data_IF_566554730720
#
_entry.id   IF_566554730720
#
_cell.length_a   1.000
_cell.length_b   1.000
_cell.length_c   1.000
_cell.angle_alpha   90.00
_cell.angle_beta   90.00
_cell.angle_gamma   90.00
#
_symmetry.space_group_name_H-M   'P 1'
#
loop_
_entity.id
_entity.type
_entity.pdbx_description
1 polymer ?
#
# COMPACT_ATOMS: atom_id res chain seq x y z
N UNK A 1 18.25 20.13 -15.61
CA UNK A 1 17.56 20.81 -13.80
C UNK A 1 16.48 20.53 -13.75
N UNK A 2 15.53 19.85 -12.79
CA UNK A 2 14.13 20.34 -12.70
C UNK A 2 13.72 21.56 -11.44
N UNK A 3 13.17 22.16 -12.10
CA UNK A 3 12.87 23.35 -11.28
C UNK A 3 12.13 22.68 -9.76
N UNK A 4 13.22 22.36 -8.39
CA UNK A 4 12.48 21.94 -7.11
C UNK A 4 11.64 22.74 -6.28
N UNK A 5 11.74 24.31 -6.71
CA UNK A 5 11.35 25.06 -5.83
C UNK A 5 9.58 25.28 -6.26
N UNK A 6 9.31 24.33 -6.59
CA UNK A 6 7.56 23.77 -6.06
C UNK A 6 7.44 22.85 -6.23
N UNK A 7 7.94 21.96 -5.58
CA UNK A 7 7.85 20.52 -5.29
C UNK A 7 7.23 20.59 -3.94
N UNK A 8 5.71 20.33 -3.92
CA UNK A 8 5.11 19.74 -3.13
C UNK A 8 4.67 18.05 -2.60
N UNK A 9 5.59 17.40 -2.96
CA UNK A 9 5.75 16.16 -2.82
C UNK A 9 5.51 16.21 -0.83
N UNK A 10 5.36 15.24 -0.71
CA UNK A 10 4.44 14.45 0.36
C UNK A 10 3.60 16.16 1.41
N UNK A 11 3.21 16.96 0.94
CA UNK A 11 2.25 17.48 1.47
C UNK A 11 0.92 17.47 0.87
N UNK A 12 -0.11 17.28 1.76
CA UNK A 12 -1.58 16.96 0.92
C UNK A 12 -2.09 18.28 0.38
N UNK A 13 -2.76 18.01 -0.38
CA UNK A 13 -3.30 19.36 -1.87
C UNK A 13 -5.11 19.04 -1.54
N UNK A 14 -5.48 19.89 -2.25
CA UNK A 14 -7.17 19.56 -2.63
C UNK A 14 -7.21 19.67 -3.91
N UNK A 15 -6.46 19.14 -4.92
CA UNK A 15 -5.97 18.50 -5.82
C UNK A 15 -7.22 17.31 -5.93
N UNK A 16 -8.44 16.57 -6.43
CA UNK A 16 -9.06 15.90 -6.51
C UNK A 16 -8.33 14.78 -7.52
N UNK A 17 -8.37 13.45 -7.55
CA UNK A 17 -7.69 12.68 -8.59
C UNK A 17 -8.49 12.14 -9.64
N UNK A 18 -7.45 12.04 -10.53
CA UNK A 18 -8.29 11.41 -12.05
C UNK A 18 -9.03 10.42 -11.87
N UNK A 19 -9.51 9.56 -12.36
CA UNK A 19 -9.99 8.56 -12.58
C UNK A 19 -10.16 8.15 -14.31
N UNK A 20 -9.62 7.19 -14.64
CA UNK A 20 -10.16 6.40 -15.99
C UNK A 20 -10.21 4.91 -15.94
N UNK A 21 -11.30 4.30 -16.70
CA UNK A 21 -11.77 3.09 -16.40
C UNK A 21 -12.42 2.78 -17.78
N UNK A 22 -11.90 0.95 -17.67
CA UNK A 22 -11.86 0.88 -18.78
C UNK A 22 -13.50 0.56 -19.26
N UNK A 23 -14.05 0.45 -20.59
CA UNK A 23 -15.40 0.67 -20.89
C UNK A 23 -16.10 -0.38 -20.33
N UNK A 24 -15.46 -1.85 -19.89
CA UNK A 24 -16.62 -2.64 -19.00
C UNK A 24 -16.32 -2.33 -17.70
N UNK A 25 -16.31 -1.51 -16.96
CA UNK A 25 -15.88 -1.20 -15.96
C UNK A 25 -17.53 -0.29 -15.42
N UNK A 26 -18.23 -0.78 -14.01
CA UNK A 26 -19.35 -0.31 -14.24
C UNK A 26 -19.23 1.11 -13.51
N UNK A 27 -20.44 1.86 -13.74
CA UNK A 27 -20.48 2.95 -12.70
C UNK A 27 -20.47 2.77 -11.49
N UNK A 28 -21.29 1.43 -10.74
CA UNK A 28 -20.87 1.34 -9.37
C UNK A 28 -19.84 1.56 -8.87
N UNK A 29 -18.84 0.59 -10.00
CA UNK A 29 -17.41 0.59 -9.27
C UNK A 29 -16.30 1.48 -8.98
N UNK A 30 -17.00 2.76 -10.25
CA UNK A 30 -16.23 3.96 -9.83
C UNK A 30 -16.38 4.48 -8.94
N UNK A 31 -18.34 4.43 -8.24
CA UNK A 31 -18.52 5.18 -7.31
C UNK A 31 -18.49 4.77 -6.42
N UNK A 32 -17.95 3.35 -6.11
CA UNK A 32 -16.91 2.89 -4.88
C UNK A 32 -15.99 3.21 -4.68
N UNK A 33 -15.08 3.13 -5.43
CA UNK A 33 -13.68 3.84 -5.59
C UNK A 33 -13.73 5.04 -5.18
N UNK A 34 -13.84 6.30 -5.98
CA UNK A 34 -14.37 7.38 -4.94
C UNK A 34 -14.78 7.63 -3.59
N UNK A 35 -15.68 6.51 -3.26
CA UNK A 35 -15.79 6.50 -1.85
C UNK A 35 -15.00 6.08 -1.20
N UNK A 36 -14.66 5.14 -1.48
CA UNK A 36 -13.39 4.51 -0.07
C UNK A 36 -12.33 5.39 -0.85
N UNK A 37 -11.73 6.00 -1.60
CA UNK A 37 -10.73 7.56 -1.59
C UNK A 37 -10.97 8.04 -0.68
N UNK A 38 -12.20 8.49 -0.73
CA UNK A 38 -12.43 9.93 0.29
C UNK A 38 -12.21 9.29 1.19
N UNK A 39 -13.17 8.60 2.14
CA UNK A 39 -12.38 7.47 2.96
C UNK A 39 -10.85 7.43 3.69
N UNK A 40 -10.20 6.83 2.93
CA UNK A 40 -8.64 6.74 2.86
C UNK A 40 -7.89 8.48 2.64
N UNK A 41 -8.41 9.44 2.11
CA UNK A 41 -8.29 10.81 2.02
C UNK A 41 -8.23 11.69 3.36
N UNK A 42 -9.91 11.76 4.17
CA UNK A 42 -9.69 12.24 5.30
C UNK A 42 -8.96 11.40 6.84
N UNK A 43 -8.97 10.10 6.09
CA UNK A 43 -8.47 9.81 7.88
C UNK A 43 -6.45 9.42 7.34
N UNK A 44 -5.59 10.02 6.60
CA UNK A 44 -4.58 9.77 5.81
C UNK A 44 -4.42 11.16 5.30
N UNK A 45 -4.75 11.79 5.38
CA UNK A 45 -4.49 13.25 4.30
C UNK A 45 -4.86 12.92 2.66
N UNK A 46 -4.86 13.77 1.78
CA UNK A 46 -4.97 13.95 0.28
C UNK A 46 -3.43 13.81 -0.41
N UNK A 47 -3.33 13.22 -0.90
CA UNK A 47 -1.86 13.44 -1.41
C UNK A 47 -2.23 12.90 -2.97
N UNK A 48 -1.31 13.82 -3.75
CA UNK A 48 -1.23 13.86 -5.36
C UNK A 48 -0.21 14.46 -6.11
N UNK A 49 0.01 14.78 -7.03
CA UNK A 49 -1.49 14.02 -8.31
C UNK A 49 -1.37 12.14 -7.75
N UNK A 50 -2.69 12.20 -7.95
CA UNK A 50 -3.18 10.95 -7.89
C UNK A 50 -4.28 10.39 -9.42
N UNK A 51 -4.32 9.25 -9.85
CA UNK A 51 -4.94 8.95 -10.70
C UNK A 51 -5.31 7.03 -10.30
N UNK A 52 -6.43 7.12 -10.76
CA UNK A 52 -7.28 5.54 -11.06
C UNK A 52 -7.09 4.70 -11.82
N UNK A 53 -6.63 3.93 -12.21
CA UNK A 53 -6.87 3.26 -13.03
C UNK A 53 -7.55 1.45 -13.15
N UNK A 54 -8.80 1.47 -13.92
CA UNK A 54 -10.00 1.01 -12.92
C UNK A 54 -9.99 -0.10 -14.54
N UNK A 55 -9.71 -1.48 -14.11
CA UNK A 55 -10.04 -2.41 -15.14
C UNK A 55 -10.72 -3.33 -15.00
N UNK A 56 -11.47 -3.63 -16.12
CA UNK A 56 -12.77 -4.43 -16.22
C UNK A 56 -12.22 -6.36 -16.25
N UNK A 57 -12.96 -6.70 -16.96
CA UNK A 57 -12.90 -8.14 -16.85
C UNK A 57 -12.45 -8.49 -18.00
N UNK A 58 -12.63 -7.82 -19.25
CA UNK A 58 -12.58 -7.46 -20.96
C UNK A 58 -10.92 -6.76 -21.20
N UNK A 59 -10.62 -8.01 -22.00
CA UNK A 59 -9.12 -7.63 -22.77
C UNK A 59 -8.82 -6.74 -23.56
N UNK A 60 -10.03 -6.42 -24.78
CA UNK A 60 -9.83 -5.59 -25.50
C UNK A 60 -10.57 -4.14 -24.62
N UNK A 61 -11.04 -3.74 -23.94
CA UNK A 61 -11.68 -2.66 -23.12
C UNK A 61 -9.60 -2.35 -22.12
N UNK A 62 -9.78 -3.65 -21.91
CA UNK A 62 -8.27 -3.43 -20.90
C UNK A 62 -7.15 -2.26 -22.13
N UNK A 63 -7.05 -3.13 -23.47
CA UNK A 63 -6.03 -2.67 -24.38
C UNK A 63 -6.24 -1.04 -25.30
N UNK A 64 -7.61 -0.98 -24.90
CA UNK A 64 -7.87 0.35 -25.36
C UNK A 64 -7.56 1.51 -24.40
N UNK A 65 -7.70 0.79 -22.94
CA UNK A 65 -7.10 1.49 -21.70
C UNK A 65 -5.36 1.98 -21.87
N UNK A 66 -4.90 0.87 -22.13
CA UNK A 66 -3.65 0.43 -22.38
C UNK A 66 -2.85 1.91 -23.03
N UNK A 67 -3.84 2.20 -24.55
CA UNK A 67 -3.40 2.97 -25.08
C UNK A 67 -4.09 4.25 -24.68
N UNK A 68 -4.91 4.72 -24.35
CA UNK A 68 -4.61 6.15 -23.60
C UNK A 68 -4.17 5.93 -22.30
N UNK A 69 -3.75 5.67 -21.23
CA UNK A 69 -2.19 5.84 -20.67
C UNK A 69 -1.09 6.25 -21.12
N UNK A 70 -0.72 5.06 -22.13
CA UNK A 70 0.46 5.82 -22.80
C UNK A 70 0.21 7.39 -23.74
N UNK A 71 -0.69 7.19 -24.29
CA UNK A 71 -0.93 8.57 -24.58
C UNK A 71 -0.78 9.49 -23.42
N UNK A 72 -1.49 9.30 -22.66
CA UNK A 72 -1.04 10.39 -21.29
C UNK A 72 0.29 10.02 -20.55
N UNK A 73 0.84 8.96 -20.67
CA UNK A 73 2.41 8.83 -20.29
C UNK A 73 2.97 9.86 -20.95
N UNK A 74 3.21 9.46 -21.93
CA UNK A 74 3.95 10.58 -23.36
C UNK A 74 3.65 12.31 -23.30
N UNK A 75 2.59 12.37 -22.95
CA UNK A 75 1.93 13.87 -22.43
C UNK A 75 2.25 14.38 -21.63
N UNK A 76 2.66 14.01 -20.28
CA UNK A 76 2.72 14.20 -18.58
C UNK A 76 4.51 14.21 -18.68
N UNK A 77 5.26 13.46 -19.04
CA UNK A 77 6.71 13.49 -19.63
C UNK A 77 7.39 12.90 -20.81
N UNK A 78 6.76 14.11 -21.65
CA UNK A 78 7.30 13.65 -22.90
C UNK A 78 9.06 13.00 -23.52
N UNK A 79 9.74 13.60 -22.42
CA UNK A 79 11.28 13.30 -22.53
C UNK A 79 11.36 11.49 -22.67
N UNK A 80 10.20 11.08 -22.40
CA UNK A 80 10.43 9.43 -22.30
C UNK A 80 10.00 8.43 -23.42
N UNK A 81 10.56 8.35 -23.69
CA UNK A 81 10.28 7.04 -25.03
C UNK A 81 9.42 6.23 -24.91
N UNK A 82 8.12 6.70 -25.75
CA UNK A 82 6.61 5.47 -25.83
C UNK A 82 6.68 4.33 -25.65
N UNK A 83 7.39 3.74 -26.61
CA UNK A 83 8.06 2.39 -26.15
C UNK A 83 8.29 1.71 -24.57
N UNK A 84 8.36 2.79 -23.63
CA UNK A 84 8.50 2.50 -22.22
C UNK A 84 6.75 2.24 -21.43
N UNK A 85 6.20 2.68 -22.07
CA UNK A 85 4.37 2.55 -21.68
C UNK A 85 4.33 1.74 -22.19
N UNK A 86 4.19 1.77 -23.45
CA UNK A 86 3.87 0.48 -24.92
C UNK A 86 4.38 -0.62 -24.22
N UNK A 87 5.63 -1.78 -24.07
CA UNK A 87 6.14 -2.36 -23.57
C UNK A 87 6.48 -2.71 -22.06
N UNK A 88 5.60 -1.95 -21.01
CA UNK A 88 5.28 -2.38 -19.77
C UNK A 88 4.76 -3.50 -19.18
N UNK A 89 5.63 -4.48 -18.46
CA UNK A 89 5.04 -5.63 -17.68
C UNK A 89 4.02 -4.97 -16.91
N UNK A 90 3.27 -6.57 -17.01
CA UNK A 90 1.76 -6.40 -15.91
C UNK A 90 0.75 -4.91 -16.28
N UNK A 91 0.76 -4.76 -17.32
CA UNK A 91 -0.19 -3.65 -18.78
C UNK A 91 -2.05 -4.09 -17.87
N UNK A 92 -2.74 -3.81 -18.48
CA UNK A 92 -4.06 -3.57 -18.14
C UNK A 92 -4.47 -5.00 -18.15
N UNK A 93 -4.44 -4.86 -19.88
CA UNK A 93 -4.58 -6.84 -20.12
C UNK A 93 -4.44 -7.67 -19.76
N UNK A 94 -2.79 -7.43 -18.48
CA UNK A 94 -2.61 -8.54 -17.39
C UNK A 94 -3.75 -8.31 -16.30
N UNK A 95 -4.14 -7.07 -15.51
CA UNK A 95 -4.90 -7.40 -14.77
C UNK A 95 -6.27 -7.78 -15.40
N UNK A 96 -6.90 -7.29 -16.75
CA UNK A 96 -7.81 -7.73 -16.78
C UNK A 96 -7.92 -9.53 -17.07
N UNK A 97 -6.90 -10.25 -16.97
CA UNK A 97 -6.87 -11.34 -16.44
C UNK A 97 -6.58 -12.33 -15.52
N UNK A 98 -5.92 -11.82 -14.27
CA UNK A 98 -5.46 -12.09 -13.39
C UNK A 98 -5.97 -11.38 -12.68
N UNK A 99 -6.58 -10.12 -12.35
CA UNK A 99 -7.69 -9.30 -10.96
C UNK A 99 -5.87 -8.27 -10.28
N UNK A 100 -6.53 -8.44 -9.28
CA UNK A 100 -5.28 -8.00 -7.89
C UNK A 100 -5.42 -6.06 -8.36
N UNK A 101 -4.63 -5.28 -7.29
CA UNK A 101 -4.68 -4.20 -7.17
C UNK A 101 -2.86 -3.59 -7.51
N UNK A 102 -2.44 -2.05 -7.26
CA UNK A 102 -1.70 -1.97 -7.22
C UNK A 102 -0.90 -0.67 -6.89
N UNK A 103 -0.33 -0.21 -6.34
CA UNK A 103 0.69 1.43 -6.61
C UNK A 103 1.79 1.27 -7.56
N UNK A 104 1.61 1.99 -8.91
CA UNK A 104 2.88 2.32 -9.25
C UNK A 104 3.11 3.77 -8.95
N UNK A 105 4.52 3.73 -8.88
CA UNK A 105 4.50 5.93 -8.08
C UNK A 105 5.56 5.66 -9.12
N UNK A 106 5.34 6.96 -9.51
CA UNK A 106 6.41 7.85 -10.56
C UNK A 106 7.07 8.78 -9.71
N UNK A 107 8.12 8.56 -9.60
CA UNK A 107 9.14 9.46 -8.73
C UNK A 107 10.47 9.43 -8.92
N UNK A 108 11.03 9.61 -9.64
CA UNK A 108 12.05 9.61 -10.14
C UNK A 108 13.55 10.76 -10.78
N UNK A 109 13.94 10.04 -11.36
CA UNK A 109 15.29 11.64 -11.61
C UNK A 109 15.24 11.47 -13.31
N UNK A 110 14.14 11.12 -14.19
CA UNK A 110 14.18 10.97 -15.08
C UNK A 110 12.98 11.28 -15.95
N UNK A 111 11.74 11.36 -14.89
CA UNK A 111 10.06 11.27 -15.50
C UNK A 111 10.44 12.81 -14.92
N UNK A 112 9.94 13.52 -15.86
CA UNK A 112 9.36 14.78 -15.67
C UNK A 112 8.16 14.81 -14.93
N UNK A 113 7.24 14.18 -14.58
CA UNK A 113 5.73 13.99 -14.05
C UNK A 113 6.27 13.54 -13.17
N UNK A 114 5.86 13.73 -11.38
CA UNK A 114 5.66 12.71 -10.28
C UNK A 114 4.33 12.45 -9.92
N UNK A 115 4.02 11.62 -9.37
CA UNK A 115 2.48 11.45 -9.16
C UNK A 115 2.27 9.89 -8.46
N UNK A 116 1.28 9.13 -8.20
CA UNK A 116 0.24 7.87 -7.51
C UNK A 116 -0.18 7.40 -8.99
N UNK A 117 -0.15 6.55 -8.99
CA UNK A 117 -1.30 5.24 -9.87
C UNK A 117 -1.77 4.32 -9.44
N UNK A 118 -2.83 4.52 -8.50
CA UNK A 118 -3.51 3.06 -8.36
C UNK A 118 -4.35 2.56 -9.30
N UNK A 119 -3.83 1.04 -9.55
CA UNK A 119 -4.40 0.04 -10.86
C UNK A 119 -5.69 -0.57 -9.76
N UNK A 120 -6.72 -0.58 -9.87
CA UNK A 120 -8.13 -1.80 -9.86
C UNK A 120 -8.93 -2.71 -10.55
N UNK A 121 -8.33 -3.88 -10.51
CA UNK A 121 -8.99 -4.65 -11.47
C UNK A 121 -10.45 -5.26 -10.61
N UNK A 122 -11.23 -6.06 -11.55
CA UNK A 122 -12.64 -5.78 -11.10
C UNK A 122 -12.80 -7.51 -11.05
N UNK A 123 -11.44 -8.59 -11.25
CA UNK A 123 -11.50 -9.93 -10.98
C UNK A 123 -11.69 -10.65 -10.19
N UNK A 124 -10.40 -9.78 -8.87
CA UNK A 124 -9.93 -10.41 -7.56
C UNK A 124 -8.97 -9.55 -7.19
N UNK A 125 -9.97 -8.78 -6.02
CA UNK A 125 -11.43 -8.90 -5.47
C UNK A 125 -12.63 -8.14 -6.97
N UNK A 126 -13.61 -8.70 -6.78
CA UNK A 126 -14.55 -8.02 -7.38
C UNK A 126 -15.45 -7.05 -6.58
N UNK A 127 -15.51 -6.02 -7.36
CA UNK A 127 -16.81 -4.40 -6.44
C UNK A 127 -17.17 -5.19 -5.55
N UNK A 128 -18.17 -6.42 -6.45
CA UNK A 128 -18.75 -6.59 -5.64
C UNK A 128 -18.74 -7.56 -4.33
N UNK A 129 -17.85 -7.89 -4.29
CA UNK A 129 -17.12 -8.74 -3.16
C UNK A 129 -16.57 -7.92 -1.70
N UNK A 130 -16.50 -8.20 -0.49
CA UNK A 130 -16.26 -6.79 0.46
C UNK A 130 -14.66 -7.07 0.80
N UNK A 131 -14.16 -7.87 -0.09
CA UNK A 131 -12.48 -7.16 0.10
C UNK A 131 -12.20 -6.22 -1.15
N UNK A 132 -12.82 -5.94 -1.74
CA UNK A 132 -12.39 -4.63 -3.28
C UNK A 132 -12.18 -3.47 -2.07
N UNK A 133 -12.98 -3.16 -0.79
CA UNK A 133 -13.14 -2.08 -0.11
C UNK A 133 -11.85 -2.08 0.67
N UNK A 134 -11.27 -2.99 1.42
CA UNK A 134 -10.28 -2.77 2.51
C UNK A 134 -8.86 -2.97 1.50
N UNK A 135 -9.20 -3.17 0.13
CA UNK A 135 -7.90 -3.80 -0.74
C UNK A 135 -8.02 -2.13 -1.25
N UNK A 136 -8.58 -1.64 -1.26
CA UNK A 136 -8.57 -0.06 -2.18
C UNK A 136 -8.18 1.12 -0.77
N UNK A 137 -8.38 0.97 0.44
CA UNK A 137 -7.32 1.37 1.48
C UNK A 137 -5.98 1.03 1.54
N UNK A 138 -5.91 -0.03 1.26
CA UNK A 138 -4.32 -0.90 1.18
C UNK A 138 -3.58 0.03 0.36
N UNK A 139 -4.22 -0.19 -1.20
CA UNK A 139 -3.46 0.98 -2.00
C UNK A 139 -3.24 1.93 -1.56
N UNK A 140 -4.11 2.94 -1.32
CA UNK A 140 -4.26 4.17 -0.91
C UNK A 140 -3.15 4.15 0.81
N UNK A 141 -2.96 3.30 1.15
CA UNK A 141 -1.66 3.62 2.34
C UNK A 141 -0.43 3.35 1.78
N UNK A 142 -0.52 2.53 0.72
CA UNK A 142 0.63 3.01 -0.19
C UNK A 142 1.43 4.13 -0.49
N UNK A 143 0.39 4.73 -1.14
CA UNK A 143 0.24 6.35 -1.56
C UNK A 143 0.95 7.19 -0.37
N UNK A 144 -0.08 6.71 1.33
CA UNK A 144 0.36 7.80 2.49
C UNK A 144 1.73 6.99 2.57
N UNK A 145 2.66 5.80 2.42
CA UNK A 145 3.83 5.48 2.89
C UNK A 145 4.44 6.16 1.79
N UNK A 146 4.45 6.85 0.78
CA UNK A 146 5.09 6.86 -0.88
C UNK A 146 5.51 8.47 -0.38
N UNK A 147 4.04 8.87 0.00
CA UNK A 147 4.33 10.53 0.12
C UNK A 147 5.22 10.96 0.92
N UNK A 148 5.75 10.42 1.95
CA UNK A 148 6.72 10.68 3.50
C UNK A 148 7.75 10.21 2.57
N UNK A 149 8.22 10.03 1.57
CA UNK A 149 9.51 9.79 1.19
C UNK A 149 10.06 10.64 -0.48
N UNK A 150 10.51 11.97 0.29
CA UNK A 150 10.68 12.83 -0.48
C UNK A 150 11.80 12.86 -2.25
N UNK A 151 12.86 11.46 -1.87
CA UNK A 151 14.05 11.60 -2.22
C UNK A 151 13.63 10.78 -4.02
N UNK A 152 14.09 11.46 -5.09
CA UNK A 152 13.91 10.96 -6.13
C UNK A 152 14.93 9.96 -6.95
N UNK A 153 15.85 9.70 -5.81
CA UNK A 153 16.65 8.57 -5.93
C UNK A 153 16.07 7.39 -5.41
N UNK A 154 16.14 6.06 -6.49
CA UNK A 154 15.53 4.81 -6.46
C UNK A 154 16.08 4.51 -5.12
N UNK A 155 17.47 4.39 -4.90
CA UNK A 155 18.14 3.58 -4.18
C UNK A 155 17.71 4.08 -2.41
N UNK A 156 18.17 5.22 -2.40
CA UNK A 156 17.55 5.97 -1.04
C UNK A 156 16.37 6.00 -0.75
N UNK A 157 15.40 5.60 -1.69
CA UNK A 157 13.88 5.83 -1.60
C UNK A 157 13.96 4.17 -1.12
N UNK A 158 13.96 2.97 -1.79
CA UNK A 158 14.41 1.38 -1.13
C UNK A 158 14.49 1.37 -0.12
N UNK A 159 15.73 2.16 0.47
CA UNK A 159 16.81 2.13 2.03
C UNK A 159 15.35 2.49 2.82
N UNK A 160 14.85 3.67 2.77
CA UNK A 160 14.07 4.82 3.34
C UNK A 160 12.59 3.76 3.66
N UNK A 161 11.97 3.12 2.10
CA UNK A 161 10.80 2.79 2.33
C UNK A 161 10.81 1.37 3.03
N UNK A 162 12.34 0.74 3.14
CA UNK A 162 12.50 -0.36 3.95
C UNK A 162 11.72 -1.29 2.74
N UNK A 163 12.24 -1.76 1.62
CA UNK A 163 11.87 -2.53 0.47
C UNK A 163 11.48 -4.06 0.67
N UNK A 164 10.30 -3.90 1.96
CA UNK A 164 10.06 -5.34 2.16
C UNK A 164 9.28 -5.75 2.37
N UNK A 165 8.17 -6.95 1.92
CA UNK A 165 7.03 -7.09 2.49
C UNK A 165 6.27 -6.86 4.09
N UNK A 166 7.13 -7.24 5.49
CA UNK A 166 7.35 -7.59 6.28
C UNK A 166 6.71 -5.46 6.63
N UNK A 167 7.19 -5.06 6.11
CA UNK A 167 7.02 -3.44 6.89
C UNK A 167 6.10 -2.84 5.40
N UNK A 168 5.97 -2.81 4.19
CA UNK A 168 4.97 -2.17 3.53
C UNK A 168 3.87 -2.73 3.28
N UNK A 169 3.70 -4.22 2.70
CA UNK A 169 2.17 -4.70 3.00
C UNK A 169 1.92 -4.58 4.40
N UNK A 170 2.95 -5.31 5.09
CA UNK A 170 1.94 -5.54 6.83
C UNK A 170 1.46 -4.47 6.85
N UNK A 171 2.23 -2.91 6.90
CA UNK A 171 1.34 -1.79 7.02
C UNK A 171 0.21 -1.78 6.17
N UNK A 172 0.09 -1.41 5.17
CA UNK A 172 -0.80 -0.92 3.95
C UNK A 172 -2.10 -2.17 4.83
N UNK A 173 -1.51 -3.24 4.88
CA UNK A 173 -2.97 -4.51 5.03
C UNK A 173 -3.87 -3.52 6.58
N UNK A 174 -2.43 -3.69 7.39
CA UNK A 174 -2.87 -3.85 8.72
C UNK A 174 -4.19 -2.08 9.03
N UNK A 175 -3.49 -1.31 8.27
CA UNK A 175 -3.69 -0.05 8.44
C UNK A 175 -5.44 -0.11 7.27
N UNK A 176 -5.42 -0.52 6.22
CA UNK A 176 -6.33 -0.69 5.73
C UNK A 176 -7.32 -1.10 5.86
N UNK A 177 -7.24 -2.70 6.64
CA UNK A 177 -8.35 -3.35 7.21
C UNK A 177 -8.65 -3.17 8.54
N UNK A 178 -7.47 -2.37 9.09
CA UNK A 178 -8.34 -1.68 10.37
C UNK A 178 -9.78 -0.53 10.06
N UNK A 179 -9.11 0.34 9.09
CA UNK A 179 -9.76 1.72 8.71
C UNK A 179 -11.37 1.06 8.32
N UNK A 180 -10.95 0.04 7.11
CA UNK A 180 -12.49 -0.75 6.86
C UNK A 180 -13.23 -1.11 8.01
N UNK A 181 -12.67 -1.86 8.72
CA UNK A 181 -13.48 -2.54 10.52
C UNK A 181 -14.70 -1.11 10.98
N UNK A 182 -13.74 -0.15 10.76
CA UNK A 182 -14.36 0.95 11.89
C UNK A 182 -15.80 1.88 10.41
N UNK A 183 -15.86 1.33 9.37
CA UNK A 183 -17.07 1.55 8.14
C UNK A 183 -18.14 1.22 8.76
N UNK A 184 -19.57 2.07 8.84
CA UNK A 184 -20.69 1.65 8.62
C UNK A 184 -20.96 0.60 7.71
N UNK A 185 -21.83 -0.21 8.10
CA UNK A 185 -21.90 -1.90 7.57
C UNK A 185 -21.45 -2.50 7.79
N UNK A 186 -19.90 -2.59 8.38
CA UNK A 186 -18.98 -3.32 8.60
C UNK A 186 -19.68 -4.27 9.87
N UNK A 187 -19.66 -5.64 10.03
CA UNK A 187 -19.79 -6.36 11.46
C UNK A 187 -19.12 -6.45 12.32
N UNK A 188 -19.64 -6.33 13.42
CA UNK A 188 -18.84 -6.29 14.89
C UNK A 188 -17.50 -7.37 14.64
N UNK A 189 -16.48 -7.26 14.98
CA UNK A 189 -15.49 -8.52 15.01
C UNK A 189 -14.51 -8.94 13.65
N UNK A 190 -15.15 -8.17 12.91
CA UNK A 190 -14.37 -8.66 11.68
C UNK A 190 -13.07 -8.18 11.71
N UNK A 191 -12.98 -7.23 11.96
CA UNK A 191 -11.20 -6.97 12.26
C UNK A 191 -10.46 -7.98 12.67
N UNK A 192 -11.11 -8.62 13.98
CA UNK A 192 -10.57 -9.84 14.91
C UNK A 192 -10.27 -10.66 13.95
N UNK A 193 -11.57 -11.40 13.22
CA UNK A 193 -11.60 -12.62 12.44
C UNK A 193 -10.72 -12.56 11.32
N UNK A 194 -10.12 -11.25 10.36
CA UNK A 194 -9.18 -11.35 9.16
C UNK A 194 -7.83 -11.35 10.26
N UNK A 195 -7.73 -10.84 11.53
CA UNK A 195 -6.19 -10.92 12.28
C UNK A 195 -6.25 -12.53 12.87
N UNK A 196 -7.16 -12.96 12.99
CA UNK A 196 -6.97 -14.65 13.31
C UNK A 196 -7.01 -15.35 12.24
N UNK A 197 -7.09 -15.27 10.91
CA UNK A 197 -7.29 -16.07 9.57
C UNK A 197 -5.54 -15.29 9.33
N UNK A 198 -5.06 -14.69 9.34
CA UNK A 198 -3.73 -14.02 8.83
C UNK A 198 -2.51 -15.25 9.90
N UNK A 199 -2.94 -14.83 11.11
CA UNK A 199 -2.02 -15.62 12.16
C UNK A 199 -2.18 -17.31 11.46
N UNK A 200 -2.85 -17.84 10.84
CA UNK A 200 -2.58 -19.34 10.57
C UNK A 200 -1.33 -19.61 9.61
N UNK A 201 -1.09 -18.07 9.02
CA UNK A 201 0.53 -18.67 8.14
C UNK A 201 1.56 -18.33 8.99
N UNK A 202 1.70 -18.37 10.79
CA UNK A 202 2.29 -19.03 11.47
C UNK A 202 2.63 -20.21 11.35
N UNK A 203 1.82 -21.31 11.00
CA UNK A 203 1.97 -22.42 10.94
C UNK A 203 3.07 -22.97 9.76
N UNK A 204 3.00 -22.08 8.87
CA UNK A 204 3.72 -21.93 7.26
C UNK A 204 4.91 -21.75 7.84
N UNK A 205 5.89 -21.22 8.98
CA UNK A 205 6.70 -20.41 9.07
C UNK A 205 7.75 -21.48 9.61
N UNK A 206 8.98 -21.49 8.59
CA UNK A 206 9.59 -22.44 9.00
C UNK A 206 10.75 -22.33 10.41
N UNK A 207 10.47 -23.33 10.99
CA UNK A 207 11.70 -23.63 12.52
C UNK A 207 13.14 -22.37 11.96
N UNK A 208 13.05 -20.82 12.95
CA UNK A 208 14.00 -20.18 12.77
C UNK A 208 14.16 -19.27 11.44
N UNK A 209 12.88 -19.23 10.52
CA UNK A 209 12.55 -18.53 9.42
C UNK A 209 12.13 -17.36 10.18
N UNK A 210 12.73 -15.87 9.79
CA UNK A 210 11.96 -15.05 10.00
C UNK A 210 11.65 -13.86 8.43
N UNK A 211 10.50 -13.07 9.39
CA UNK A 211 9.64 -12.61 8.13
C UNK A 211 10.30 -11.55 7.60
N UNK A 212 11.72 -10.62 8.35
CA UNK A 212 12.39 -9.70 7.39
C UNK A 212 13.52 -10.47 6.95
N UNK A 213 13.65 -12.14 6.51
CA UNK A 213 14.25 -12.97 5.64
C UNK A 213 13.56 -13.04 4.86
N UNK A 214 11.88 -12.77 4.51
CA UNK A 214 11.46 -13.20 3.51
C UNK A 214 11.16 -12.16 2.23
N UNK A 215 11.55 -12.32 1.00
CA UNK A 215 11.39 -11.00 0.08
C UNK A 215 9.77 -11.60 -0.87
N UNK A 216 9.72 -10.20 -1.52
CA UNK A 216 8.56 -10.78 -2.90
C UNK A 216 9.14 -11.76 -3.07
N UNK A 217 7.45 -12.82 -3.68
CA UNK A 217 7.79 -13.87 -4.36
C UNK A 217 7.19 -14.99 -3.86
N UNK A 218 7.14 -16.17 -4.18
CA UNK A 218 6.11 -17.21 -4.06
C UNK A 218 6.05 -17.47 -1.97
N UNK A 219 6.57 -17.21 -1.60
CA UNK A 219 6.17 -17.07 -0.04
C UNK A 219 6.61 -15.64 1.05
N UNK A 220 5.78 -14.98 -0.53
CA UNK A 220 5.82 -13.38 0.65
C UNK A 220 4.67 -13.61 1.33
N UNK A 221 3.43 -14.06 1.02
CA UNK A 221 2.23 -14.54 2.00
C UNK A 221 2.31 -14.17 3.26
N UNK A 222 3.65 -15.20 3.90
CA UNK A 222 4.24 -15.28 5.05
C UNK A 222 4.44 -13.31 6.11
N UNK A 223 5.31 -13.47 4.99
CA UNK A 223 5.67 -11.59 5.33
C UNK A 223 4.90 -10.89 5.23
N UNK A 224 3.73 -10.84 4.15
CA UNK A 224 2.54 -9.91 4.46
C UNK A 224 1.81 -10.69 5.49
N UNK A 225 1.04 -11.80 5.86
CA UNK A 225 0.40 -11.75 7.28
C UNK A 225 0.97 -11.93 8.22
N UNK A 226 2.10 -12.38 8.77
CA UNK A 226 3.02 -11.92 9.84
C UNK A 226 3.16 -10.50 10.21
N UNK A 227 3.69 -9.77 8.95
CA UNK A 227 4.02 -8.50 8.84
C UNK A 227 2.92 -7.62 9.55
N UNK A 228 1.71 -8.09 8.72
CA UNK A 228 0.71 -7.28 9.62
C UNK A 228 0.11 -7.58 10.92
N UNK A 229 0.99 -8.51 11.62
CA UNK A 229 0.73 -8.95 12.88
C UNK A 229 1.92 -8.41 13.71
N UNK A 230 2.73 -8.01 12.88
CA UNK A 230 4.23 -7.05 13.60
C UNK A 230 3.70 -5.83 13.52
N UNK A 231 2.68 -4.86 12.92
CA UNK A 231 2.81 -3.73 12.48
C UNK A 231 1.55 -3.64 13.83
N UNK A 232 0.67 -5.23 14.39
CA UNK A 232 -0.31 -4.70 15.74
C UNK A 232 0.82 -5.35 16.93
N UNK A 233 1.29 -5.74 16.88
CA UNK A 233 2.39 -5.79 17.68
C UNK A 233 3.04 -4.17 18.10
N UNK A 234 3.87 -3.34 17.08
CA UNK A 234 4.28 -2.51 17.16
C UNK A 234 3.28 -1.60 17.70
N UNK A 235 2.19 -1.22 17.16
CA UNK A 235 1.43 -0.63 17.54
C UNK A 235 0.67 -0.44 19.16
N UNK A 236 0.75 -1.72 19.88
CA UNK A 236 -0.06 -1.89 21.04
C UNK A 236 1.56 -1.56 22.14
N UNK A 237 2.59 -1.76 21.58
CA UNK A 237 3.39 -1.28 22.72
C UNK A 237 4.03 -0.15 22.31
N UNK A 238 3.44 0.82 21.13
CA UNK A 238 3.42 2.17 21.04
C UNK A 238 1.78 3.02 20.71
N UNK A 239 1.70 3.18 19.96
CA UNK A 239 0.69 3.40 19.48
C UNK A 239 0.40 3.76 17.83
N UNK A 240 -0.71 3.75 17.72
CA UNK A 240 -1.22 4.02 16.08
C UNK A 240 -0.66 5.49 15.56
N UNK A 241 -0.44 6.63 16.37
CA UNK A 241 0.39 7.60 16.24
C UNK A 241 1.60 7.52 15.56
N UNK A 242 2.28 6.92 16.53
CA UNK A 242 3.17 6.71 16.78
C UNK A 242 3.91 6.24 15.43
N UNK A 243 3.37 4.86 14.87
CA UNK A 243 3.68 4.68 13.61
C UNK A 243 3.09 4.90 12.57
N UNK A 244 2.08 5.73 12.44
CA UNK A 244 1.13 6.07 11.34
C UNK A 244 1.56 7.94 11.44
N UNK A 245 2.39 8.48 12.11
CA UNK A 245 2.13 10.44 12.18
C UNK A 245 3.92 10.28 12.49
N UNK A 246 4.01 9.62 13.11
CA UNK A 246 5.94 10.37 14.48
C UNK A 246 6.79 9.95 13.43
N UNK A 247 6.39 8.36 13.06
CA UNK A 247 7.49 7.96 12.08
C UNK A 247 7.82 8.27 11.05
N UNK A 248 6.91 8.44 10.33
CA UNK A 248 6.84 9.06 8.75
C UNK A 248 7.30 10.51 8.52
N UNK A 249 6.76 11.34 9.39
CA UNK A 249 7.29 12.61 9.82
C UNK A 249 9.06 12.57 9.66
N UNK A 250 9.33 11.82 11.13
CA UNK A 250 11.26 11.95 11.24
C UNK A 250 11.69 11.07 9.93
N UNK A 251 11.06 9.88 8.86
CA UNK A 251 11.57 9.35 7.95
C UNK A 251 12.64 9.97 7.10
N UNK A 252 12.72 11.36 6.78
CA UNK A 252 13.34 12.10 5.38
C UNK A 252 14.75 12.48 6.67
N UNK A 253 14.51 12.67 7.46
CA UNK A 253 15.66 13.25 8.04
C UNK A 253 16.82 12.36 9.37
N UNK A 254 15.90 10.90 9.49
CA UNK A 254 16.64 10.09 10.43
C UNK A 254 16.73 8.94 9.74
N UNK A 255 16.53 8.85 8.63
CA UNK A 255 16.11 7.60 7.72
C UNK A 255 15.54 6.07 8.83
N UNK A 256 15.18 5.36 8.24
CA UNK A 256 14.64 4.22 8.68
C UNK A 256 14.95 3.86 10.17
N UNK A 257 16.29 2.98 10.75
CA UNK A 257 16.44 2.76 11.50
C UNK A 257 16.35 3.63 12.49
N UNK A 258 16.61 4.84 12.17
CA UNK A 258 16.58 5.76 13.38
C UNK A 258 15.40 6.50 13.68
N UNK A 259 14.49 6.50 12.88
CA UNK A 259 12.80 7.04 13.33
C UNK A 259 12.50 5.78 13.47
N UNK A 260 12.55 4.80 13.28
CA UNK A 260 12.13 3.36 14.10
C UNK A 260 12.49 3.55 15.46
N UNK A 261 13.66 3.61 15.72
CA UNK A 261 13.92 3.71 17.63
C UNK A 261 13.46 4.93 18.17
N UNK A 262 13.47 5.91 17.53
CA UNK A 262 13.33 6.95 18.21
C UNK A 262 11.62 6.80 18.50
N UNK A 263 10.71 6.45 17.55
CA UNK A 263 9.07 6.41 17.74
C UNK A 263 8.95 5.05 18.66
N UNK A 264 9.75 4.14 18.28
CA UNK A 264 9.51 2.50 18.92
C UNK A 264 10.14 2.17 20.26
N UNK A 265 11.02 2.87 20.42
CA UNK A 265 12.03 2.87 21.27
C UNK A 265 13.30 1.67 21.48
N UNK A 266 13.24 0.90 20.79
CA UNK A 266 14.52 0.00 20.10
C UNK A 266 14.56 -0.33 18.93
N UNK A 267 15.60 -0.69 18.23
CA UNK A 267 15.72 -0.69 17.45
C UNK A 267 14.68 -2.12 16.27
N UNK A 268 14.69 -1.83 15.25
CA UNK A 268 13.91 -2.82 14.13
C UNK A 268 14.12 -4.36 14.61
N UNK A 269 15.20 -4.35 14.29
CA UNK A 269 15.87 -5.73 15.05
C UNK A 269 15.33 -6.06 15.91
N UNK A 270 15.68 -5.44 17.43
CA UNK A 270 15.36 -5.83 18.44
C UNK A 270 13.45 -5.78 18.72
N UNK A 271 12.81 -5.73 18.03
CA UNK A 271 10.91 -5.21 18.02
C UNK A 271 10.89 -6.89 17.21
N UNK A 272 11.96 -6.70 16.40
CA UNK A 272 11.58 -8.11 15.12
C UNK A 272 12.16 -9.21 15.70
N UNK A 273 13.21 -9.34 17.24
CA UNK A 273 13.28 -10.16 17.69
C UNK A 273 12.23 -10.59 18.53
N UNK A 274 12.21 -9.46 19.75
CA UNK A 274 11.06 -9.90 20.36
C UNK A 274 9.65 -10.06 19.85
N UNK A 275 9.37 -10.10 18.73
CA UNK A 275 8.19 -10.39 17.98
C UNK A 275 8.13 -12.13 17.20
N UNK A 276 9.62 -12.39 16.99
CA UNK A 276 9.58 -13.68 16.98
C UNK A 276 10.00 -14.49 18.13
N UNK A 277 10.58 -14.67 18.76
CA UNK A 277 11.21 -15.03 19.79
C UNK A 277 9.60 -15.09 21.07
N UNK A 278 9.16 -13.81 21.16
CA UNK A 278 8.26 -13.80 22.82
C UNK A 278 6.76 -13.45 22.26
N UNK A 279 6.79 -12.80 20.91
CA UNK A 279 5.24 -12.59 20.65
C UNK A 279 4.16 -13.50 20.22
N UNK A 280 5.46 -14.42 19.12
CA UNK A 280 5.28 -15.46 18.50
C UNK A 280 4.71 -16.71 19.20
N UNK A 281 5.09 -17.39 20.02
CA UNK A 281 5.46 -18.14 21.32
C UNK A 281 4.08 -18.11 21.71
N UNK A 282 3.22 -16.64 22.39
CA UNK A 282 2.45 -16.52 23.09
C UNK A 282 1.10 -17.12 22.65
N UNK A 283 0.14 -17.57 23.42
CA UNK A 283 -1.41 -18.03 23.39
C UNK A 283 -2.10 -17.57 22.59
N UNK A 284 -2.92 -18.11 21.37
CA UNK A 284 -3.91 -17.16 20.66
C UNK A 284 -4.17 -16.04 20.91
N UNK A 285 -4.83 -16.65 22.31
CA UNK A 285 -5.67 -15.38 23.23
C UNK A 285 -4.97 -14.46 23.67
N UNK A 286 -3.35 -14.65 23.86
CA UNK A 286 -2.62 -13.19 24.15
C UNK A 286 -2.47 -12.39 23.28
N UNK A 287 -2.19 -13.40 22.33
CA UNK A 287 -2.01 -12.44 20.98
C UNK A 287 -3.29 -11.89 20.41
N UNK A 288 -4.62 -12.68 20.88
CA UNK A 288 -5.67 -11.48 20.31
C UNK A 288 -5.93 -9.86 21.16
N UNK A 289 -5.26 -10.36 22.44
CA UNK A 289 -5.69 -9.43 23.34
C UNK A 289 -5.02 -8.05 23.10
N UNK A 290 -3.81 -7.96 22.05
CA UNK A 290 -3.36 -6.53 21.47
C UNK A 290 -4.24 -5.70 20.63
N UNK A 291 -4.99 -6.16 19.86
CA UNK A 291 -5.81 -5.86 19.04
C UNK A 291 -6.79 -4.87 19.56
N UNK A 292 -7.38 -3.48 19.23
CA UNK A 292 -8.18 -2.88 18.93
C UNK A 292 -9.41 -3.44 19.11
N UNK A 293 -10.13 -2.74 20.08
CA UNK A 293 -11.74 -2.92 20.84
C UNK A 293 -12.36 -2.25 19.90
#
# INVERSE_FOLDING_TARGET
MFDDSLDTWGETTEIEPEFYAAEDVSPEAIALTKQYYKIAAENWGNYGPLEFWLVGKNEDAASKLDKEYCALRTQKSPGIPAEHCINRGHNFVTYAKEGNAGLNLRRNNYEEWSGFLITMASKNPSPTEDDYKPVLLHEYFHVYQQAHIYTRDESEREKLAKKNPWWLEGGAEYMGQLLYSKQEGVKGGYFKEVMEWKLQSIKDLRKGQRIEDIPYGPDARLAYDLGTWFIAFLIHKSSEEAYRVDFFQDLNDLGFEESFKKNFGSSSEAMLDEFHEVFLSMSNQEKLAILPQ
#
